data_IF_425010309027
#
_entry.id   IF_425010309027
#
_cell.length_a   1.000
_cell.length_b   1.000
_cell.length_c   1.000
_cell.angle_alpha   90.00
_cell.angle_beta   90.00
_cell.angle_gamma   90.00
#
_symmetry.space_group_name_H-M   'P 1'
#
loop_
_entity.id
_entity.type
_entity.pdbx_description
1 polymer ?
#
# COMPACT_ATOMS: atom_id res chain seq x y z
N UNK A 1 -24.31 -1.13 -17.14
CA UNK A 1 -23.15 -1.40 -17.23
C UNK A 1 -23.07 -2.23 -15.79
N UNK A 2 -22.85 -0.63 -14.93
CA UNK A 2 -22.37 -1.18 -13.10
C UNK A 2 -23.66 -1.90 -13.01
N UNK A 3 -24.34 -1.49 -13.30
CA UNK A 3 -25.54 -2.32 -12.66
C UNK A 3 -25.96 -4.01 -12.59
N UNK A 4 -25.27 -4.45 -13.89
CA UNK A 4 -25.40 -5.19 -14.01
C UNK A 4 -24.05 -6.50 -13.75
N UNK A 5 -22.81 -5.51 -13.28
CA UNK A 5 -21.66 -6.59 -12.68
C UNK A 5 -21.46 -5.99 -11.31
N UNK A 6 -22.13 -4.99 -10.39
CA UNK A 6 -22.04 -4.84 -9.17
C UNK A 6 -23.43 -5.05 -8.94
N UNK A 7 -24.13 -5.29 -9.18
CA UNK A 7 -25.82 -5.82 -8.85
C UNK A 7 -26.31 -4.87 -7.67
N UNK A 8 -26.46 -3.68 -8.28
CA UNK A 8 -26.49 -2.41 -7.28
C UNK A 8 -27.94 -2.54 -6.87
N UNK A 9 -28.97 -2.98 -7.90
CA UNK A 9 -30.48 -3.08 -7.01
C UNK A 9 -30.64 -4.08 -6.11
N UNK A 10 -30.13 -5.51 -6.87
CA UNK A 10 -29.61 -6.56 -5.49
C UNK A 10 -29.12 -6.79 -4.16
N UNK A 11 -28.20 -5.53 -4.27
CA UNK A 11 -27.59 -4.97 -2.69
C UNK A 11 -28.02 -3.91 -2.55
N UNK A 12 -29.61 -3.23 -3.09
CA UNK A 12 -29.84 -2.39 -2.10
C UNK A 12 -29.59 -0.62 -2.32
N UNK A 13 -28.48 -0.86 -3.21
CA UNK A 13 -27.93 0.48 -3.45
C UNK A 13 -27.69 0.82 -4.38
N UNK A 14 -27.45 2.70 -4.42
CA UNK A 14 -27.34 3.38 -5.62
C UNK A 14 -26.27 3.99 -6.00
N UNK A 15 -25.75 4.05 -7.22
CA UNK A 15 -24.31 5.11 -7.75
C UNK A 15 -24.21 6.18 -6.77
N UNK A 16 -25.06 7.38 -6.31
CA UNK A 16 -24.52 8.36 -5.79
C UNK A 16 -24.22 7.94 -4.22
N UNK A 17 -25.03 6.54 -3.48
CA UNK A 17 -24.76 5.82 -2.31
C UNK A 17 -23.30 5.11 -2.31
N UNK A 18 -22.85 4.55 -3.10
CA UNK A 18 -21.39 3.96 -3.52
C UNK A 18 -20.38 4.77 -3.52
N UNK A 19 -20.59 5.96 -4.36
CA UNK A 19 -19.59 7.18 -4.33
C UNK A 19 -19.23 7.59 -3.26
N UNK A 20 -20.86 7.84 -2.41
CA UNK A 20 -20.36 9.38 -1.23
C UNK A 20 -20.21 7.95 -0.09
N UNK A 21 -20.10 6.82 -0.26
CA UNK A 21 -19.01 5.50 1.11
C UNK A 21 -18.04 5.66 0.62
N UNK A 22 -17.39 5.88 -1.12
CA UNK A 22 -16.48 5.76 -1.41
C UNK A 22 -15.75 6.55 -0.46
N UNK A 23 -15.87 7.62 -0.90
CA UNK A 23 -15.44 9.03 -0.51
C UNK A 23 -15.38 9.03 1.14
N UNK A 24 -16.00 8.48 2.21
CA UNK A 24 -16.22 8.53 3.03
C UNK A 24 -15.18 7.34 3.53
N UNK A 25 -15.21 6.49 3.00
CA UNK A 25 -13.70 5.49 3.53
C UNK A 25 -12.87 5.73 2.96
N UNK A 26 -12.87 6.88 2.02
CA UNK A 26 -11.02 7.24 1.01
C UNK A 26 -10.35 8.04 2.68
N UNK A 27 -11.96 9.12 2.89
CA UNK A 27 -11.60 10.22 3.73
C UNK A 27 -11.25 9.14 4.94
N UNK A 28 -11.87 8.28 5.64
CA UNK A 28 -10.89 7.54 7.43
C UNK A 28 -10.01 6.99 6.60
N UNK A 29 -9.25 6.60 5.54
CA UNK A 29 -8.08 6.11 5.34
C UNK A 29 -7.07 7.28 5.12
N UNK A 30 -7.31 8.12 4.85
CA UNK A 30 -6.20 9.33 4.29
C UNK A 30 -5.02 9.52 5.12
N UNK A 31 -5.33 9.64 6.18
CA UNK A 31 -4.27 9.53 6.95
C UNK A 31 -2.89 8.63 7.13
N UNK A 32 -3.19 7.59 5.89
CA UNK A 32 -2.53 6.70 5.42
C UNK A 32 -1.26 7.33 4.62
N UNK A 33 -1.56 8.55 3.69
CA UNK A 33 -0.87 9.19 2.73
C UNK A 33 0.18 9.72 3.40
N UNK A 34 0.21 9.81 4.77
CA UNK A 34 0.74 11.03 5.20
C UNK A 34 2.05 9.69 6.34
N UNK A 35 0.97 9.18 7.49
CA UNK A 35 1.93 8.36 7.86
C UNK A 35 2.53 6.95 7.64
N UNK A 36 2.15 6.08 6.45
CA UNK A 36 2.73 5.43 5.94
C UNK A 36 4.29 5.91 5.36
N UNK A 37 4.35 6.74 4.70
CA UNK A 37 5.94 7.26 4.05
C UNK A 37 7.04 7.63 5.29
N UNK A 38 6.38 7.95 7.01
CA UNK A 38 6.84 8.54 7.31
C UNK A 38 7.37 7.00 8.53
N UNK A 39 6.45 5.91 8.84
CA UNK A 39 7.17 4.80 9.21
C UNK A 39 8.31 4.06 8.26
N UNK A 40 8.09 4.42 6.58
CA UNK A 40 8.72 3.68 6.04
C UNK A 40 10.07 4.12 5.73
N UNK A 41 9.85 5.52 5.66
CA UNK A 41 11.34 6.56 5.18
C UNK A 41 12.97 6.23 6.26
N UNK A 42 12.93 5.72 7.30
CA UNK A 42 14.51 5.32 8.48
C UNK A 42 14.60 3.99 7.21
N UNK A 43 13.62 3.54 6.64
CA UNK A 43 14.00 2.06 6.23
C UNK A 43 15.00 2.04 4.27
N UNK A 44 14.42 3.11 3.93
CA UNK A 44 15.00 3.66 2.83
C UNK A 44 16.17 4.59 2.71
N UNK A 45 15.58 5.24 3.92
CA UNK A 45 17.39 6.57 4.52
C UNK A 45 18.66 6.40 4.95
N UNK A 46 18.51 4.83 6.09
CA UNK A 46 18.90 4.66 7.29
C UNK A 46 19.05 2.77 6.50
N UNK A 47 18.34 2.47 5.56
CA UNK A 47 18.71 0.67 6.05
C UNK A 47 20.08 0.09 4.49
N UNK A 48 20.88 -0.31 5.44
CA UNK A 48 21.79 -1.28 4.91
C UNK A 48 23.14 -1.00 4.24
N UNK A 49 24.24 -0.70 4.49
CA UNK A 49 26.09 -0.39 4.10
C UNK A 49 26.13 0.33 3.24
N UNK A 50 26.75 1.52 4.02
CA UNK A 50 27.76 2.49 3.43
C UNK A 50 28.35 2.39 1.97
N UNK A 51 28.12 1.92 1.38
CA UNK A 51 27.69 1.68 0.09
C UNK A 51 26.86 1.60 -1.22
N UNK A 52 25.58 2.03 -0.82
CA UNK A 52 24.72 1.92 -0.96
C UNK A 52 23.05 2.77 -0.24
N UNK A 53 23.27 4.24 -0.20
CA UNK A 53 22.93 5.05 0.68
C UNK A 53 21.07 4.44 -0.88
N UNK A 54 20.09 4.73 -0.44
CA UNK A 54 19.15 4.51 -0.89
C UNK A 54 19.31 5.02 -2.14
N UNK A 55 19.31 6.05 -2.25
CA UNK A 55 19.19 6.91 -3.80
C UNK A 55 20.50 7.99 -3.48
N UNK A 56 21.73 7.86 -4.25
CA UNK A 56 23.03 9.01 -3.90
C UNK A 56 22.57 10.05 -5.23
N UNK A 57 22.22 11.33 -4.21
CA UNK A 57 21.48 12.33 -4.67
C UNK A 57 20.04 12.74 -3.82
N UNK A 58 19.55 11.86 -3.89
CA UNK A 58 17.96 12.30 -3.15
C UNK A 58 17.80 12.84 -2.00
N UNK A 59 17.01 13.44 -1.74
CA UNK A 59 16.57 13.98 -0.54
C UNK A 59 15.37 13.98 0.19
N UNK A 60 15.87 13.78 1.87
CA UNK A 60 14.56 13.19 2.65
C UNK A 60 13.13 13.38 2.19
N UNK A 61 13.05 14.56 1.75
CA UNK A 61 11.86 14.87 1.02
C UNK A 61 11.14 14.54 -0.18
N UNK A 62 12.21 13.82 -1.08
CA UNK A 62 11.99 13.17 -2.24
C UNK A 62 11.72 11.68 -2.28
N UNK A 63 12.25 11.18 -1.01
CA UNK A 63 11.81 9.72 -0.49
C UNK A 63 10.68 9.51 0.15
N UNK A 64 10.28 10.52 0.45
CA UNK A 64 8.64 10.83 1.45
C UNK A 64 7.39 10.91 0.27
N UNK A 65 7.84 11.67 -0.76
CA UNK A 65 7.10 11.91 -1.75
C UNK A 65 6.57 10.42 -2.94
N UNK A 66 8.02 9.89 -3.23
CA UNK A 66 8.02 8.33 -3.50
C UNK A 66 7.09 7.20 -3.12
N UNK A 67 7.50 7.51 -1.55
CA UNK A 67 6.77 6.44 -0.73
C UNK A 67 5.07 6.76 -1.24
N UNK A 68 4.99 8.13 -1.04
CA UNK A 68 3.70 8.69 -1.13
C UNK A 68 2.91 8.35 -2.26
N UNK A 69 3.49 8.45 -3.28
CA UNK A 69 2.60 7.96 -4.39
C UNK A 69 2.55 6.66 -4.65
N UNK A 70 3.77 5.44 -4.20
CA UNK A 70 3.80 4.31 -3.83
C UNK A 70 2.74 3.75 -3.54
N UNK A 71 2.34 4.29 -2.35
CA UNK A 71 1.53 4.17 -1.55
C UNK A 71 0.18 4.13 -2.14
N UNK A 72 -0.19 4.91 -2.42
CA UNK A 72 -1.51 5.68 -3.52
C UNK A 72 -1.62 4.87 -4.50
N UNK A 73 -0.95 4.82 -5.41
CA UNK A 73 -1.06 4.03 -6.45
C UNK A 73 -1.31 2.46 -6.17
N UNK A 74 -0.18 1.85 -5.04
CA UNK A 74 -0.24 0.29 -4.83
C UNK A 74 -1.75 0.11 -4.07
N UNK A 75 -2.13 1.12 -3.42
CA UNK A 75 -3.65 0.79 -2.47
C UNK A 75 -4.88 1.01 -3.87
N UNK A 76 -5.04 2.16 -4.74
CA UNK A 76 -5.59 2.59 -5.65
C UNK A 76 -5.92 0.69 -6.60
N UNK A 77 -4.66 0.61 -6.87
CA UNK A 77 -4.20 -0.93 -7.65
C UNK A 77 -5.24 -1.76 -6.88
N UNK A 78 -4.74 -2.14 -5.93
CA UNK A 78 -5.20 -3.23 -4.99
C UNK A 78 -6.85 -2.91 -5.04
N UNK A 79 -7.16 -1.91 -4.78
CA UNK A 79 -8.83 -1.28 -4.22
C UNK A 79 -9.40 -1.93 -5.46
N UNK A 80 -8.93 -1.49 -6.74
CA UNK A 80 -9.60 -1.91 -8.26
C UNK A 80 -9.87 -3.31 -8.55
N UNK A 81 -8.20 -4.05 -7.95
CA UNK A 81 -8.34 -5.49 -8.09
C UNK A 81 -9.70 -6.01 -7.31
N UNK A 82 -9.87 -5.51 -6.12
CA UNK A 82 -10.97 -6.13 -5.52
C UNK A 82 -12.19 -5.63 -5.79
N UNK A 83 -12.35 -4.54 -6.68
CA UNK A 83 -14.25 -4.41 -6.69
C UNK A 83 -14.24 -5.31 -8.40
N UNK A 84 -12.82 -5.21 -9.37
CA UNK A 84 -13.28 -5.54 -10.46
C UNK A 84 -13.13 -7.19 -10.43
N UNK A 85 -11.96 -7.79 -9.83
CA UNK A 85 -12.28 -9.68 -9.21
C UNK A 85 -13.13 -9.88 -8.72
N UNK A 86 -13.02 -9.64 -7.34
CA UNK A 86 -13.59 -9.65 -5.98
C UNK A 86 -14.95 -9.97 -6.25
N UNK A 87 -15.20 -8.47 -6.55
CA UNK A 87 -16.76 -7.44 -6.27
C UNK A 87 -17.12 -7.58 -4.88
N UNK A 88 -16.33 -7.01 -4.30
CA UNK A 88 -16.28 -6.28 -3.18
C UNK A 88 -16.57 -4.92 -2.66
N UNK A 89 -17.19 -4.42 -1.65
CA UNK A 89 -16.63 -2.81 -1.99
C UNK A 89 -15.49 -2.95 -0.14
N UNK A 90 -15.00 -3.28 -0.34
CA UNK A 90 -13.80 -3.06 0.25
C UNK A 90 -12.34 -2.54 -0.30
N UNK A 91 -11.86 -1.61 0.18
CA UNK A 91 -10.73 -0.69 0.05
C UNK A 91 -9.74 -1.33 0.51
N UNK A 92 -8.69 -1.25 0.36
CA UNK A 92 -7.35 -2.23 0.64
C UNK A 92 -6.39 -0.87 0.39
N UNK A 93 -5.60 -0.75 1.53
CA UNK A 93 -4.74 -0.31 2.17
C UNK A 93 -3.52 -0.99 2.93
N UNK A 94 -2.41 -0.58 3.20
CA UNK A 94 -1.23 -0.93 3.67
C UNK A 94 -1.46 -1.24 5.15
N UNK A 95 -1.33 -2.40 5.88
CA UNK A 95 -1.41 -2.64 7.21
C UNK A 95 -0.08 -2.22 8.21
N UNK A 96 -0.27 -1.09 8.94
CA UNK A 96 0.74 -0.25 9.05
C UNK A 96 1.23 -1.40 10.52
N UNK A 97 1.26 -1.88 10.94
CA UNK A 97 2.21 -2.79 11.89
C UNK A 97 2.95 -3.86 11.01
N UNK A 98 2.95 -3.91 9.69
CA UNK A 98 3.94 -4.65 8.91
C UNK A 98 4.79 -3.74 8.01
N UNK A 99 4.44 -2.52 8.18
CA UNK A 99 5.43 -1.64 7.86
C UNK A 99 6.78 -1.54 9.07
N UNK A 100 5.64 -1.45 10.11
CA UNK A 100 6.68 -1.08 10.87
C UNK A 100 7.55 -2.51 11.06
N UNK A 101 7.41 -3.73 11.20
CA UNK A 101 7.94 -4.86 11.01
C UNK A 101 8.86 -4.81 9.60
N UNK A 102 8.86 -4.10 8.42
CA UNK A 102 9.45 -4.20 7.73
C UNK A 102 10.79 -3.27 7.91
N UNK A 103 10.51 -2.07 8.38
CA UNK A 103 11.52 -1.13 9.00
C UNK A 103 12.33 -1.98 10.03
N UNK A 104 11.81 -2.65 11.22
CA UNK A 104 12.74 -3.08 11.97
C UNK A 104 13.62 -4.63 11.43
N UNK A 105 12.95 -4.81 10.35
CA UNK A 105 14.18 -5.97 9.72
C UNK A 105 15.34 -5.48 8.90
N UNK A 106 14.59 -4.15 8.15
CA UNK A 106 15.92 -3.50 7.66
C UNK A 106 16.76 -2.72 7.89
N UNK A 107 16.60 -1.89 9.19
CA UNK A 107 17.43 -1.46 10.17
C UNK A 107 18.59 -2.38 10.96
N UNK A 108 17.17 -3.12 11.77
CA UNK A 108 18.24 -4.22 12.70
C UNK A 108 18.99 -5.12 12.39
N UNK A 109 18.62 -5.55 11.01
CA UNK A 109 19.46 -6.81 10.71
C UNK A 109 20.45 -5.96 9.58
N UNK A 110 20.43 -4.29 9.72
CA UNK A 110 21.68 -4.05 8.14
C UNK A 110 21.34 -3.95 7.31
N UNK A 111 19.94 -4.74 6.83
CA UNK A 111 19.98 -5.46 5.43
C UNK A 111 19.68 -4.31 4.33
N UNK A 112 19.96 -4.31 3.01
CA UNK A 112 19.20 -3.71 1.95
C UNK A 112 17.83 -3.52 1.44
N UNK A 113 17.01 -2.28 1.91
CA UNK A 113 15.78 -2.32 1.53
C UNK A 113 15.31 -3.07 0.74
N UNK A 114 15.92 -3.10 -0.77
CA UNK A 114 15.90 -4.03 -1.58
C UNK A 114 15.82 -5.67 -1.27
N UNK A 115 16.44 -5.91 -0.75
CA UNK A 115 16.50 -7.37 -0.13
C UNK A 115 15.35 -7.46 0.47
N UNK A 116 14.96 -6.62 1.83
CA UNK A 116 13.78 -6.76 2.49
C UNK A 116 12.40 -6.77 1.49
N UNK A 117 12.39 -5.97 0.74
CA UNK A 117 11.33 -5.94 -0.09
C UNK A 117 11.48 -7.49 -1.48
N UNK A 118 12.20 -8.10 -1.93
CA UNK A 118 12.24 -9.19 -2.44
C UNK A 118 11.77 -10.45 -1.47
N UNK A 119 11.75 -10.48 0.07
CA UNK A 119 11.51 -11.57 0.99
C UNK A 119 9.87 -11.22 0.96
N UNK A 120 9.16 -9.55 1.18
CA UNK A 120 7.91 -9.44 0.92
C UNK A 120 7.31 -9.39 -0.23
N UNK A 121 7.87 -9.67 -1.38
CA UNK A 121 7.07 -10.16 -3.42
C UNK A 121 7.38 -11.41 -3.23
N UNK A 122 8.33 -12.37 -2.75
CA UNK A 122 8.67 -13.92 -2.62
C UNK A 122 7.38 -14.01 -1.56
N UNK A 123 7.27 -13.61 -0.20
CA UNK A 123 5.85 -14.29 0.80
C UNK A 123 4.72 -13.60 0.10
N UNK A 124 4.62 -12.94 -0.86
CA UNK A 124 2.81 -12.46 -1.50
C UNK A 124 2.81 -13.23 -2.25
N UNK A 125 3.69 -13.86 -3.28
CA UNK A 125 3.48 -15.18 -4.49
C UNK A 125 2.85 -16.25 -3.39
N UNK A 126 3.84 -16.75 -2.86
CA UNK A 126 3.43 -17.79 -1.83
C UNK A 126 2.31 -17.74 -1.77
N UNK A 127 1.53 -16.45 -0.81
CA UNK A 127 0.57 -15.92 -0.16
C UNK A 127 -0.70 -16.38 -1.19
N UNK A 128 -0.25 -16.21 -2.26
CA UNK A 128 -1.14 -16.15 -3.66
C UNK A 128 -1.12 -17.11 -3.90
N UNK A 129 0.09 -18.00 -4.13
CA UNK A 129 -0.34 -19.70 -4.64
C UNK A 129 -0.90 -20.88 -3.75
N UNK A 130 -1.43 -20.41 -2.08
CA UNK A 130 -1.91 -21.10 -1.53
C UNK A 130 -3.35 -20.49 -0.88
N UNK A 131 -3.65 -19.54 -1.51
CA UNK A 131 -4.83 -19.30 -1.03
C UNK A 131 -6.51 -19.54 -2.12
#
# INVERSE_FOLDING_TARGET
MLERYFKLTERGTSVRTEVLAGVTTFMTMAYIIFVNPLILRPAFVLGGTEHLAGFPGVNAGQVVGALTIATCVAAAVGSLIMAFSANLPVALAPGMGMNAFFVSIVIGNKLPWQVALGIVFISGVIFLALS
#
